data_IF_647460621042
#
_entry.id   IF_647460621042
#
_cell.length_a   1.000
_cell.length_b   1.000
_cell.length_c   1.000
_cell.angle_alpha   90.00
_cell.angle_beta   90.00
_cell.angle_gamma   90.00
#
_symmetry.space_group_name_H-M   'P 1'
#
loop_
_entity.id
_entity.type
_entity.pdbx_description
1 polymer ?
#
# COMPACT_ATOMS: atom_id res chain seq x y z
N UNK A 1 -18.97 -15.07 1.45
CA UNK A 1 -18.12 -14.44 0.44
C UNK A 1 -17.73 -13.33 1.25
N UNK A 2 -16.15 -13.42 1.18
CA UNK A 2 -15.61 -12.53 1.88
C UNK A 2 -15.40 -11.30 1.04
N UNK A 3 -15.54 -10.01 0.79
CA UNK A 3 -15.03 -8.79 -0.40
C UNK A 3 -14.06 -9.13 0.41
N UNK A 4 -13.10 -9.28 -0.30
CA UNK A 4 -11.58 -8.24 0.42
C UNK A 4 -11.94 -6.71 -0.13
N UNK A 5 -12.16 -5.75 0.35
CA UNK A 5 -12.25 -4.61 0.35
C UNK A 5 -10.45 -4.33 0.09
N UNK A 6 -10.94 -2.46 -0.80
CA UNK A 6 -9.58 -2.09 -0.50
C UNK A 6 -8.26 -2.29 0.02
N UNK A 7 -8.64 -1.87 1.25
CA UNK A 7 -8.11 -0.92 2.33
C UNK A 7 -7.44 -2.69 2.82
N UNK A 8 -8.16 -3.60 2.52
CA UNK A 8 -7.73 -5.20 3.01
C UNK A 8 -6.34 -5.29 2.36
N UNK A 9 -6.26 -5.31 1.10
CA UNK A 9 -5.27 -5.07 0.27
C UNK A 9 -4.33 -4.63 0.27
N UNK A 10 -4.28 -3.00 0.78
CA UNK A 10 -3.73 -2.04 0.76
C UNK A 10 -2.70 -2.62 2.15
N UNK A 11 -3.91 -2.95 3.20
CA UNK A 11 -3.02 -3.45 4.62
C UNK A 11 -2.04 -4.69 4.46
N UNK A 12 -2.36 -5.47 2.98
CA UNK A 12 -1.54 -6.88 3.03
C UNK A 12 -0.60 -6.33 2.40
N UNK A 13 -0.68 -5.41 1.51
CA UNK A 13 0.43 -5.06 0.37
C UNK A 13 1.63 -4.54 1.56
N UNK A 14 1.25 -3.74 2.43
CA UNK A 14 1.58 -2.72 3.50
C UNK A 14 2.67 -3.78 4.39
N UNK A 15 2.12 -5.01 4.76
CA UNK A 15 2.62 -5.88 5.58
C UNK A 15 3.24 -6.80 4.79
N UNK A 16 3.70 -6.63 3.62
CA UNK A 16 4.56 -7.70 2.51
C UNK A 16 3.77 -8.82 2.18
N UNK A 17 2.43 -9.13 2.66
CA UNK A 17 1.74 -10.30 2.62
C UNK A 17 1.75 -10.78 0.95
N UNK A 18 1.64 -9.69 0.16
CA UNK A 18 1.02 -9.29 -1.10
C UNK A 18 2.08 -8.70 -1.86
N UNK A 19 2.50 -8.84 -2.88
CA UNK A 19 3.38 -8.24 -3.82
C UNK A 19 2.78 -6.97 -4.52
N UNK A 20 3.12 -6.36 -4.88
CA UNK A 20 2.76 -5.13 -5.97
C UNK A 20 1.91 -5.12 -7.22
N UNK A 21 2.22 -6.44 -7.70
CA UNK A 21 1.58 -7.16 -8.63
C UNK A 21 0.78 -8.19 -8.17
N UNK A 22 0.71 -8.76 -7.11
CA UNK A 22 -0.57 -9.61 -6.74
C UNK A 22 -1.36 -8.78 -6.25
N UNK A 23 -1.03 -7.63 -5.58
CA UNK A 23 -2.05 -5.95 -5.29
C UNK A 23 -2.96 -5.62 -6.59
N UNK A 24 -2.48 -5.47 -7.49
CA UNK A 24 -2.68 -4.63 -9.10
C UNK A 24 -4.00 -5.57 -9.36
N UNK A 25 -3.49 -7.16 -9.67
CA UNK A 25 -4.22 -7.99 -9.99
C UNK A 25 -5.61 -8.11 -8.71
N UNK A 26 -5.48 -8.10 -8.03
CA UNK A 26 -6.54 -8.25 -7.19
C UNK A 26 -7.34 -6.66 -6.99
N UNK A 27 -7.10 -5.40 -6.74
CA UNK A 27 -7.54 -4.59 -7.04
C UNK A 27 -8.50 -4.00 -8.73
N UNK A 28 -7.88 -4.64 -9.80
CA UNK A 28 -8.14 -4.82 -11.14
C UNK A 28 -9.50 -5.52 -10.79
N UNK A 29 -9.28 -6.67 -10.18
CA UNK A 29 -10.58 -7.57 -10.25
C UNK A 29 -11.64 -7.39 -9.12
N UNK A 30 -11.62 -6.24 -8.82
CA UNK A 30 -12.33 -5.25 -7.64
C UNK A 30 -13.14 -4.28 -8.79
N UNK A 31 -12.58 -3.80 -10.09
CA UNK A 31 -12.82 -2.71 -10.96
C UNK A 31 -12.27 -1.45 -10.40
N UNK A 32 -11.25 -1.67 -9.83
CA UNK A 32 -10.62 -0.21 -10.50
C UNK A 32 -9.49 -0.26 -11.39
N UNK A 33 -8.73 0.56 -12.08
CA UNK A 33 -8.19 0.71 -13.18
C UNK A 33 -6.63 0.39 -12.57
N UNK A 34 -6.18 -0.11 -13.40
CA UNK A 34 -4.52 -0.82 -13.09
C UNK A 34 -3.39 0.58 -12.81
N UNK A 35 -3.71 1.34 -13.80
CA UNK A 35 -2.79 2.79 -13.63
C UNK A 35 -3.50 3.28 -11.96
N UNK A 36 -4.85 3.03 -11.24
CA UNK A 36 -5.11 3.93 -9.60
C UNK A 36 -4.55 2.36 -9.10
N UNK A 37 -4.26 1.78 -9.33
CA UNK A 37 -3.90 0.63 -8.37
C UNK A 37 -2.50 0.87 -8.30
N UNK A 38 -1.48 1.06 -9.33
CA UNK A 38 -0.68 1.22 -9.72
C UNK A 38 0.17 2.79 -8.71
N UNK A 39 -0.59 3.53 -8.71
CA UNK A 39 -0.55 4.58 -7.93
C UNK A 39 -0.60 4.55 -6.60
N UNK A 40 -1.65 3.89 -5.62
CA UNK A 40 -2.18 3.18 -4.51
C UNK A 40 -1.26 2.23 -3.90
N UNK A 41 -0.28 1.71 -4.67
CA UNK A 41 0.51 0.38 -4.13
C UNK A 41 1.93 1.46 -4.66
N UNK A 42 2.52 2.86 -5.43
CA UNK A 42 3.37 3.52 -5.40
C UNK A 42 3.52 4.41 -3.91
N UNK A 43 2.35 4.59 -3.68
CA UNK A 43 1.70 5.67 -2.30
C UNK A 43 2.62 5.08 -1.12
N UNK A 44 2.02 3.26 -0.75
CA UNK A 44 1.91 2.29 0.23
C UNK A 44 3.70 1.99 0.02
N UNK A 45 4.44 2.13 -1.10
CA UNK A 45 5.98 1.93 -0.89
C UNK A 45 6.47 2.99 -0.13
N UNK A 46 6.16 4.34 -0.66
CA UNK A 46 6.64 5.48 -0.30
C UNK A 46 6.20 5.90 0.87
N UNK A 47 5.19 5.44 1.38
CA UNK A 47 5.21 5.75 3.08
C UNK A 47 5.58 4.78 4.00
N UNK A 48 5.81 3.38 3.32
CA UNK A 48 6.48 2.57 4.34
C UNK A 48 8.28 2.79 3.98
N UNK A 49 8.59 3.57 2.79
CA UNK A 49 9.86 3.77 3.13
C UNK A 49 9.94 5.90 3.81
N UNK A 50 9.03 5.86 4.32
CA UNK A 50 9.29 6.81 5.06
C UNK A 50 9.86 6.48 6.09
N UNK A 51 11.42 6.52 6.55
CA UNK A 51 11.87 6.37 8.16
C UNK A 51 11.15 7.22 8.72
N UNK A 52 10.68 6.85 10.23
CA UNK A 52 10.60 7.51 10.99
C UNK A 52 11.37 9.07 10.74
N UNK A 53 10.94 10.03 10.77
CA UNK A 53 11.66 11.76 10.78
C UNK A 53 12.32 11.48 12.16
N UNK A 54 13.20 10.33 12.52
CA UNK A 54 14.47 10.91 13.03
C UNK A 54 15.03 12.40 12.85
N UNK A 55 14.79 13.12 13.33
CA UNK A 55 15.04 14.29 13.31
C UNK A 55 13.57 15.47 13.77
N UNK A 56 13.53 15.93 15.31
CA UNK A 56 14.30 16.49 16.14
C UNK A 56 13.66 17.08 17.25
N UNK A 57 14.07 17.00 18.40
CA UNK A 57 13.82 17.63 19.58
C UNK A 57 14.91 17.22 20.84
N UNK A 58 15.59 16.61 20.67
CA UNK A 58 16.87 16.85 22.24
C UNK A 58 17.26 18.06 22.12
N UNK A 59 16.14 19.21 22.56
CA UNK A 59 16.87 20.66 22.77
C UNK A 59 17.10 20.59 24.83
N UNK A 60 18.38 20.33 25.06
CA UNK A 60 19.44 20.34 26.30
C UNK A 60 19.09 22.37 26.12
#
# INVERSE_FOLDING_TARGET
MSHHTIDQLVAQLKSGNISRRGFVRRATALGISASAAGMLAKGVVAQDASPAASNAVAST
#
